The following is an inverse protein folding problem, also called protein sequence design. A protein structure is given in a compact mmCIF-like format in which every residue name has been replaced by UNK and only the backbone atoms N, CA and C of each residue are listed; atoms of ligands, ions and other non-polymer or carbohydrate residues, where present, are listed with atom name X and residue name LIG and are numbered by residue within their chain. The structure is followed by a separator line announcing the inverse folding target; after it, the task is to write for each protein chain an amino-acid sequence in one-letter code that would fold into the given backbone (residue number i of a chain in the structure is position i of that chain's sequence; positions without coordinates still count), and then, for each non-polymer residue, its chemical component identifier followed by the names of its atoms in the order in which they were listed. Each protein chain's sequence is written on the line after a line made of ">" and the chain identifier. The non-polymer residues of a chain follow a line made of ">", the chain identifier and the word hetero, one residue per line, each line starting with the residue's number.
data_IF_360386937167
#
_entry.id   IF_360386937167
#
_cell.length_a   1.000
_cell.length_b   1.000
_cell.length_c   1.000
_cell.angle_alpha   90.00
_cell.angle_beta   90.00
_cell.angle_gamma   90.00
#
_symmetry.space_group_name_H-M   'P 1'
#
loop_
_entity.id
_entity.type
_entity.pdbx_description
1 polymer ?
#
# COMPACT_ATOMS: atom_id res chain seq x y z
N UNK A 1 10.55 -75.18 -25.97
CA UNK A 1 11.08 -75.59 -24.75
C UNK A 1 12.14 -74.35 -23.81
N UNK A 2 11.67 -73.67 -23.26
CA UNK A 2 10.31 -73.43 -22.51
C UNK A 2 10.67 -72.32 -21.26
N UNK A 3 9.92 -71.36 -21.47
CA UNK A 3 9.90 -69.91 -20.50
C UNK A 3 9.69 -70.37 -19.34
N UNK A 4 10.69 -69.32 -18.28
CA UNK A 4 10.00 -69.16 -16.52
C UNK A 4 9.84 -67.66 -16.53
N UNK A 5 8.83 -67.11 -16.36
CA UNK A 5 8.70 -65.58 -15.77
C UNK A 5 8.51 -65.93 -14.33
N UNK A 6 9.68 -65.11 -13.75
CA UNK A 6 9.27 -65.46 -12.61
C UNK A 6 8.41 -64.19 -12.00
N UNK A 7 6.99 -64.44 -11.76
CA UNK A 7 5.93 -63.49 -10.92
C UNK A 7 5.98 -64.09 -9.51
N UNK A 8 6.40 -63.02 -8.69
CA UNK A 8 6.19 -62.57 -7.38
C UNK A 8 4.89 -63.14 -6.64
N UNK A 9 4.05 -63.78 -6.12
CA UNK A 9 2.65 -63.79 -5.90
C UNK A 9 2.94 -63.37 -4.63
N UNK A 10 1.73 -61.75 -4.48
CA UNK A 10 1.99 -61.44 -3.35
C UNK A 10 0.51 -62.47 -2.56
N UNK A 11 0.95 -61.98 -0.88
CA UNK A 11 1.01 -62.79 0.01
C UNK A 11 -0.59 -62.00 0.51
N UNK A 12 -1.90 -63.16 0.96
CA UNK A 12 -3.28 -62.67 1.40
C UNK A 12 -3.13 -61.05 2.34
N UNK A 13 -2.05 -61.27 2.61
CA UNK A 13 -1.65 -60.00 3.81
C UNK A 13 -1.19 -58.72 3.21
N UNK A 14 -0.63 -58.90 2.31
CA UNK A 14 -0.21 -57.66 1.14
C UNK A 14 -1.43 -57.17 0.77
N UNK A 15 -2.07 -58.18 -0.11
CA UNK A 15 -3.32 -57.69 -1.33
C UNK A 15 -4.40 -56.95 0.35
N UNK A 16 -4.55 -57.19 1.21
CA UNK A 16 -5.12 -56.38 2.37
C UNK A 16 -4.78 -55.29 2.47
N UNK A 17 -3.58 -54.75 2.77
CA UNK A 17 -2.86 -53.82 2.95
C UNK A 17 -2.82 -52.86 1.89
N UNK A 18 -2.90 -53.39 0.44
CA UNK A 18 -2.44 -52.58 -0.50
C UNK A 18 -4.37 -52.21 -1.16
N UNK A 19 -5.20 -52.72 -0.77
CA UNK A 19 -6.58 -52.67 -0.75
C UNK A 19 -7.07 -51.38 0.04
N UNK A 20 -6.09 -51.50 1.21
CA UNK A 20 -6.54 -50.60 2.50
C UNK A 20 -5.99 -49.22 1.92
N UNK A 21 -4.50 -48.86 0.80
CA UNK A 21 -4.02 -48.27 0.71
C UNK A 21 -4.86 -47.37 -0.27
N UNK A 22 -5.57 -48.26 -1.47
CA UNK A 22 -5.96 -47.54 -2.92
C UNK A 22 -7.55 -46.95 -1.95
N UNK A 23 -7.65 -47.91 -1.08
CA UNK A 23 -9.36 -47.14 -0.71
C UNK A 23 -9.15 -45.62 -0.06
N UNK A 24 -7.94 -45.26 0.49
CA UNK A 24 -7.73 -44.28 1.10
C UNK A 24 -7.22 -42.97 0.43
N UNK A 25 -6.67 -43.54 -0.71
CA UNK A 25 -6.41 -42.52 -2.24
C UNK A 25 -7.66 -42.25 -2.64
N UNK A 26 -8.63 -43.15 -2.83
CA UNK A 26 -9.66 -42.95 -3.54
C UNK A 26 -10.80 -41.83 -2.89
N UNK A 27 -10.42 -42.06 -1.52
CA UNK A 27 -11.54 -41.15 -0.16
C UNK A 27 -11.01 -39.94 -0.16
N UNK A 28 -9.14 -39.87 -0.81
CA UNK A 28 -8.71 -38.59 -0.06
C UNK A 28 -8.75 -37.77 -1.35
N UNK A 29 -8.99 -38.83 -2.89
CA UNK A 29 -9.43 -37.80 -3.73
C UNK A 29 -10.46 -37.90 -4.21
N UNK A 30 -11.90 -38.30 -3.34
CA UNK A 30 -12.90 -37.59 -3.63
C UNK A 30 -13.66 -36.31 -2.45
N UNK A 31 -12.12 -36.47 -1.49
CA UNK A 31 -12.07 -35.54 -0.47
C UNK A 31 -11.78 -33.92 -0.98
N UNK A 32 -10.78 -33.75 -1.74
CA UNK A 32 -9.77 -33.69 -2.49
C UNK A 32 -11.22 -32.87 -3.51
N UNK A 33 -11.25 -33.46 -4.28
CA UNK A 33 -12.42 -33.32 -5.23
C UNK A 33 -13.70 -32.24 -5.38
N UNK A 34 -14.13 -32.81 -4.14
CA UNK A 34 -14.88 -32.04 -3.55
C UNK A 34 -14.84 -31.06 -3.03
N UNK A 35 -13.42 -30.47 -2.03
CA UNK A 35 -12.95 -29.22 -1.35
C UNK A 35 -12.71 -28.55 -2.88
N UNK A 36 -12.33 -28.81 -3.84
CA UNK A 36 -11.81 -28.32 -5.12
C UNK A 36 -13.00 -27.68 -5.91
N UNK A 37 -14.14 -28.35 -6.20
CA UNK A 37 -15.27 -28.20 -6.43
C UNK A 37 -16.24 -26.79 -5.22
N UNK A 38 -16.15 -27.25 -4.44
CA UNK A 38 -16.21 -26.35 -2.87
C UNK A 38 -15.85 -24.94 -2.82
N UNK A 39 -14.72 -24.71 -3.14
CA UNK A 39 -13.57 -23.74 -3.45
C UNK A 39 -14.06 -22.89 -4.76
N UNK A 40 -14.04 -23.78 -5.81
CA UNK A 40 -14.47 -23.44 -7.02
C UNK A 40 -16.14 -23.13 -7.03
N UNK A 41 -17.13 -23.67 -6.57
CA UNK A 41 -18.18 -23.42 -6.62
C UNK A 41 -18.06 -21.54 -5.73
N UNK A 42 -17.59 -21.77 -4.29
CA UNK A 42 -17.42 -20.70 -3.79
C UNK A 42 -16.65 -19.10 -4.64
N UNK A 43 -15.68 -19.36 -5.37
CA UNK A 43 -15.07 -18.68 -5.71
C UNK A 43 -16.04 -18.06 -7.26
N UNK A 44 -16.65 -19.19 -8.24
CA UNK A 44 -17.89 -18.42 -8.81
C UNK A 44 -18.87 -17.78 -8.85
N UNK A 45 -19.12 -18.21 -7.27
CA UNK A 45 -20.34 -17.89 -6.22
C UNK A 45 -20.52 -16.06 -5.97
N UNK A 46 -19.02 -15.90 -5.54
CA UNK A 46 -18.71 -14.58 -5.46
C UNK A 46 -18.90 -13.67 -6.20
N UNK A 47 -18.15 -14.41 -7.96
CA UNK A 47 -17.84 -13.93 -9.37
C UNK A 47 -19.49 -14.01 -9.70
N UNK A 48 -20.20 -14.43 -9.72
CA UNK A 48 -22.00 -14.61 -10.14
C UNK A 48 -22.87 -13.47 -9.04
N UNK A 49 -22.01 -13.41 -7.56
CA UNK A 49 -22.63 -12.53 -7.00
C UNK A 49 -22.33 -10.91 -7.54
N UNK A 50 -20.90 -10.83 -7.49
CA UNK A 50 -20.36 -9.49 -7.63
C UNK A 50 -21.10 -8.79 -9.36
N UNK A 51 -21.37 -10.09 -10.35
CA UNK A 51 -21.85 -9.71 -11.77
C UNK A 51 -23.00 -8.54 -12.03
N UNK A 52 -23.99 -8.99 -11.11
CA UNK A 52 -25.42 -8.19 -11.26
C UNK A 52 -25.16 -6.88 -10.09
N UNK A 53 -24.30 -7.03 -9.28
CA UNK A 53 -23.85 -5.46 -8.24
C UNK A 53 -23.28 -4.70 -9.18
N UNK A 54 -22.31 -5.12 -10.54
CA UNK A 54 -21.44 -4.19 -11.00
C UNK A 54 -22.48 -4.00 -12.81
N UNK A 55 -23.42 -4.81 -12.45
CA UNK A 55 -24.55 -3.85 -13.79
C UNK A 55 -25.45 -3.05 -13.59
N UNK A 56 -25.87 -2.81 -11.99
CA UNK A 56 -26.88 -2.14 -11.81
C UNK A 56 -26.56 -0.60 -11.43
N UNK A 57 -24.72 -0.22 -10.93
CA UNK A 57 -24.34 1.34 -10.31
C UNK A 57 -23.63 1.78 -11.33
N UNK A 58 -23.13 1.32 -12.88
CA UNK A 58 -22.46 2.04 -13.97
C UNK A 58 -22.91 2.92 -14.65
N UNK A 59 -24.67 3.33 -14.35
CA UNK A 59 -25.21 4.61 -15.13
C UNK A 59 -25.09 5.74 -14.45
N UNK A 60 -25.30 6.12 -13.40
CA UNK A 60 -25.04 7.42 -12.63
C UNK A 60 -24.08 7.58 -11.67
N UNK A 61 -23.77 7.02 -11.26
CA UNK A 61 -21.93 7.49 -10.41
C UNK A 61 -20.93 8.34 -10.89
N UNK A 62 -21.35 8.63 -12.14
CA UNK A 62 -19.91 9.26 -13.10
C UNK A 62 -20.46 10.73 -13.13
N UNK A 63 -21.01 11.56 -12.40
CA UNK A 63 -21.45 12.73 -12.58
C UNK A 63 -21.17 13.91 -11.62
N UNK A 64 -20.54 13.57 -10.51
CA UNK A 64 -20.49 14.89 -9.48
C UNK A 64 -19.33 14.77 -8.34
N UNK A 65 -18.17 14.57 -8.97
CA UNK A 65 -16.89 14.47 -8.07
C UNK A 65 -17.08 16.40 -7.67
N UNK A 66 -17.82 17.17 -8.07
CA UNK A 66 -17.72 18.36 -8.07
C UNK A 66 -18.91 18.54 -6.86
N UNK A 67 -19.14 17.92 -5.69
CA UNK A 67 -19.77 18.49 -4.56
C UNK A 67 -19.51 17.82 -3.14
N UNK A 68 -18.36 17.17 -3.00
CA UNK A 68 -17.97 17.08 -2.03
C UNK A 68 -17.61 18.08 -1.03
N UNK A 69 -17.85 18.53 0.76
CA UNK A 69 -18.43 19.70 1.01
C UNK A 69 -16.71 20.19 1.19
N UNK A 70 -16.25 21.30 1.25
CA UNK A 70 -14.92 21.92 1.87
C UNK A 70 -14.97 21.78 3.11
N UNK A 71 -13.32 20.88 3.49
CA UNK A 71 -13.45 21.05 5.07
C UNK A 71 -14.21 21.94 6.06
N UNK A 72 -14.90 22.02 6.82
CA UNK A 72 -15.39 23.60 8.08
C UNK A 72 -14.37 23.96 8.23
N UNK A 73 -14.31 25.12 9.06
CA UNK A 73 -13.62 25.95 9.74
C UNK A 73 -14.67 25.62 11.02
N UNK A 74 -14.30 24.98 12.37
CA UNK A 74 -15.13 25.14 13.40
C UNK A 74 -15.50 26.52 14.20
N UNK A 75 -16.33 26.89 14.74
CA UNK A 75 -16.23 28.06 15.64
C UNK A 75 -14.94 28.04 16.50
N UNK A 76 -14.76 29.42 16.85
CA UNK A 76 -13.64 29.82 17.58
C UNK A 76 -13.81 29.53 18.99
N UNK A 77 -14.89 29.73 19.88
CA UNK A 77 -15.25 30.15 20.70
C UNK A 77 -15.26 28.14 21.51
N UNK A 78 -16.20 27.04 20.36
CA UNK A 78 -16.63 26.26 20.64
C UNK A 78 -15.03 25.42 20.69
N UNK A 79 -14.19 25.56 19.53
CA UNK A 79 -12.61 24.97 19.55
C UNK A 79 -12.10 25.04 21.40
N UNK A 80 -12.32 26.48 21.98
CA UNK A 80 -11.74 26.50 22.75
C UNK A 80 -11.86 26.16 24.03
N UNK A 81 -13.21 25.94 24.07
CA UNK A 81 -14.04 25.26 25.25
C UNK A 81 -13.52 23.57 25.39
N UNK A 82 -14.14 23.28 24.10
CA UNK A 82 -13.60 22.05 24.13
C UNK A 82 -11.78 21.54 23.95
N UNK A 83 -11.03 22.63 23.58
CA UNK A 83 -9.87 22.27 24.12
C UNK A 83 -9.35 22.05 25.86
N UNK A 84 -10.13 23.14 26.54
CA UNK A 84 -10.14 23.32 27.63
C UNK A 84 -10.78 21.97 28.36
N UNK A 85 -11.97 21.65 28.48
CA UNK A 85 -12.37 20.42 28.73
C UNK A 85 -11.20 19.27 28.41
N UNK A 86 -10.85 19.12 27.23
CA UNK A 86 -9.96 17.77 27.42
C UNK A 86 -8.71 18.31 27.44
N UNK A 87 -7.78 19.43 28.56
CA UNK A 87 -6.70 19.70 28.51
C UNK A 87 -6.99 19.48 30.37
N UNK A 88 -8.05 19.70 30.94
CA UNK A 88 -8.33 19.76 31.92
C UNK A 88 -8.01 18.50 33.20
N UNK A 89 -8.34 17.72 32.54
CA UNK A 89 -7.79 16.39 33.08
C UNK A 89 -6.24 16.00 33.02
N UNK A 90 -5.62 16.36 32.35
CA UNK A 90 -4.10 15.89 31.72
C UNK A 90 -3.04 16.61 32.30
N UNK A 91 -3.84 17.85 33.04
CA UNK A 91 -2.40 18.35 33.59
C UNK A 91 -2.88 19.02 34.85
N UNK A 92 -1.80 19.61 35.90
CA UNK A 92 -2.58 19.88 37.14
C UNK A 92 -3.13 21.33 37.39
N UNK A 93 -4.00 21.54 38.01
CA UNK A 93 -4.86 22.49 38.86
C UNK A 93 -4.06 23.96 38.27
N UNK A 94 -3.22 24.12 39.03
CA UNK A 94 -2.09 25.05 38.66
C UNK A 94 -1.60 25.38 37.34
N UNK A 95 -1.11 24.91 36.46
CA UNK A 95 -1.19 24.74 34.51
C UNK A 95 -2.52 24.88 34.39
N UNK A 96 -3.62 24.31 34.53
CA UNK A 96 -5.16 24.49 33.74
C UNK A 96 -5.67 26.02 34.13
N UNK A 97 -5.22 26.72 35.40
CA UNK A 97 -5.33 27.79 35.40
C UNK A 97 -4.53 29.19 34.85
N UNK A 98 -3.40 28.45 34.47
CA UNK A 98 -2.91 29.49 33.48
C UNK A 98 -2.99 29.11 32.21
N UNK A 99 -3.41 27.78 31.90
CA UNK A 99 -3.92 27.10 30.27
C UNK A 99 -5.07 28.06 30.39
N UNK A 100 -6.18 28.48 31.03
CA UNK A 100 -7.52 28.75 31.14
C UNK A 100 -7.65 30.72 30.73
N UNK A 101 -6.53 30.81 31.40
CA UNK A 101 -6.41 32.36 31.52
C UNK A 101 -5.62 33.07 29.68
N UNK A 102 -4.80 32.16 29.34
CA UNK A 102 -4.27 32.65 28.38
C UNK A 102 -5.39 32.32 27.26
N UNK A 103 -5.97 30.67 27.19
CA UNK A 103 -7.09 30.78 26.26
C UNK A 103 -8.68 32.08 25.73
N UNK A 104 -8.67 32.33 27.15
CA UNK A 104 -9.68 33.38 27.30
C UNK A 104 -8.92 34.47 27.11
N UNK A 105 -7.40 34.91 27.27
CA UNK A 105 -6.70 36.43 26.36
C UNK A 105 -6.65 35.79 24.90
N UNK A 106 -6.40 34.64 24.50
CA UNK A 106 -6.61 34.32 23.03
C UNK A 106 -7.59 34.90 22.24
N UNK A 107 -9.22 34.62 23.11
CA UNK A 107 -10.57 34.50 22.59
C UNK A 107 -11.15 35.69 22.87
N UNK A 108 -10.48 36.59 23.43
CA UNK A 108 -11.20 38.19 23.69
C UNK A 108 -12.34 38.62 21.88
N UNK A 109 -12.94 38.91 22.53
CA UNK A 109 -13.07 40.36 22.04
C UNK A 109 -11.97 41.19 21.17
N UNK A 110 -11.84 41.19 19.71
CA UNK A 110 -10.94 41.84 19.31
C UNK A 110 -9.58 41.20 19.40
N UNK A 111 -9.27 40.22 20.07
CA UNK A 111 -8.23 39.55 19.96
C UNK A 111 -7.28 38.69 18.94
N UNK A 112 -6.08 38.02 19.44
CA UNK A 112 -5.65 37.36 18.10
C UNK A 112 -6.08 36.22 17.89
N UNK A 113 -7.40 35.79 18.66
CA UNK A 113 -7.83 34.42 18.01
C UNK A 113 -8.58 34.92 16.81
N UNK A 114 -9.45 35.73 17.28
CA UNK A 114 -10.83 36.46 16.27
C UNK A 114 -10.04 36.56 14.84
N UNK A 115 -9.06 37.16 15.01
CA UNK A 115 -7.60 37.72 14.13
C UNK A 115 -7.45 36.57 12.71
N UNK A 116 -6.95 35.71 13.82
CA UNK A 116 -6.77 34.16 13.08
C UNK A 116 -7.75 33.22 12.30
N UNK A 117 -9.25 33.28 12.81
CA UNK A 117 -9.80 33.01 12.72
C UNK A 117 -10.77 33.19 11.14
N UNK A 118 -10.83 34.70 11.19
CA UNK A 118 -10.61 35.08 9.92
C UNK A 118 -10.12 35.05 9.02
N UNK A 119 -8.88 34.91 9.24
CA UNK A 119 -7.53 34.68 7.76
C UNK A 119 -7.94 33.40 7.62
N UNK A 120 -8.43 32.26 8.55
CA UNK A 120 -8.47 30.60 8.38
C UNK A 120 -9.91 30.62 7.76
N UNK A 121 -10.71 31.50 7.85
CA UNK A 121 -11.98 31.30 6.96
C UNK A 121 -11.95 32.00 5.52
N UNK A 122 -11.00 33.13 5.24
CA UNK A 122 -10.42 33.64 3.92
C UNK A 122 -9.47 32.39 3.31
N UNK A 123 -8.00 31.76 4.11
CA UNK A 123 -8.25 30.33 3.37
C UNK A 123 -9.19 29.31 3.18
N UNK A 124 -9.86 28.80 3.86
CA UNK A 124 -10.65 27.78 3.47
C UNK A 124 -11.61 28.32 2.18
N UNK A 125 -11.85 29.61 1.73
CA UNK A 125 -12.45 30.05 0.53
C UNK A 125 -11.21 30.12 -0.65
N UNK A 126 -10.44 30.15 -0.30
CA UNK A 126 -9.41 30.63 -1.22
C UNK A 126 -8.65 28.80 -1.48
N UNK A 127 -9.38 28.20 -0.97
CA UNK A 127 -7.90 26.78 -1.11
C UNK A 127 -9.35 25.70 -1.68
N UNK A 128 -9.02 24.77 -1.89
CA UNK A 128 -9.38 22.99 -1.54
C UNK A 128 -10.14 22.18 -0.15
N UNK A 129 -8.93 22.27 0.58
CA UNK A 129 -8.86 21.80 2.09
C UNK A 129 -7.83 22.79 2.62
N UNK A 130 -8.50 23.85 3.34
CA UNK A 130 -7.59 24.59 3.84
C UNK A 130 -6.46 23.67 5.52
N UNK A 131 -6.25 22.83 5.74
CA UNK A 131 -5.68 22.05 6.71
C UNK A 131 -4.64 21.43 5.71
N UNK A 132 -4.62 20.88 4.55
CA UNK A 132 -4.08 20.06 4.21
C UNK A 132 -2.33 20.05 4.47
N UNK A 133 -2.01 21.33 3.32
CA UNK A 133 -0.58 21.58 3.39
C UNK A 133 0.16 21.63 5.42
N UNK A 134 -0.46 21.85 5.95
CA UNK A 134 -0.45 21.97 7.29
C UNK A 134 0.06 20.72 8.00
N UNK A 135 -1.38 20.06 7.67
CA UNK A 135 -1.38 18.63 8.17
C UNK A 135 -0.02 18.16 8.06
N UNK A 136 0.33 18.15 6.51
CA UNK A 136 1.02 17.16 5.69
C UNK A 136 2.56 17.32 5.94
N UNK A 137 2.63 18.72 5.75
CA UNK A 137 4.06 19.79 6.68
C UNK A 137 4.17 19.04 8.17
N UNK A 138 2.97 19.38 9.43
CA UNK A 138 3.54 19.18 10.72
C UNK A 138 3.61 17.78 10.75
N UNK A 139 2.40 16.67 10.22
CA UNK A 139 2.31 15.20 11.12
C UNK A 139 3.60 14.60 10.05
N UNK A 140 3.59 14.73 9.25
CA UNK A 140 5.12 13.68 8.09
C UNK A 140 5.87 14.53 7.92
N UNK A 141 6.37 15.91 7.12
CA UNK A 141 7.55 16.00 6.24
C UNK A 141 8.43 17.00 7.25
N UNK A 142 7.77 17.33 8.32
CA UNK A 142 8.96 18.01 9.20
C UNK A 142 9.33 17.03 10.25
N UNK A 143 8.77 16.14 10.78
CA UNK A 143 9.27 14.91 11.40
C UNK A 143 10.28 14.16 11.07
N UNK A 144 11.46 14.64 11.81
CA UNK A 144 13.04 13.95 11.59
C UNK A 144 13.34 12.72 11.84
N UNK A 145 12.65 12.22 12.66
CA UNK A 145 12.89 10.34 12.96
C UNK A 145 12.74 9.04 11.76
N UNK A 146 13.41 8.51 12.32
CA UNK A 146 13.64 7.47 10.89
C UNK A 146 11.82 6.60 10.72
N UNK A 147 11.86 6.44 9.52
CA UNK A 147 10.43 5.80 9.09
C UNK A 147 9.91 4.86 9.52
N UNK A 148 10.80 3.12 9.74
CA UNK A 148 10.81 2.34 10.02
C UNK A 148 10.30 2.49 12.15
N UNK A 149 9.45 1.98 12.20
CA UNK A 149 8.22 2.04 13.41
C UNK A 149 7.73 3.20 13.98
N UNK A 150 8.30 4.73 13.39
CA UNK A 150 7.52 6.12 14.25
C UNK A 150 6.73 6.39 13.06
N UNK A 151 7.04 5.63 11.47
CA UNK A 151 5.96 6.17 10.64
C UNK A 151 5.14 5.95 10.12
N UNK A 152 6.13 4.76 9.32
CA UNK A 152 5.47 3.82 8.14
C UNK A 152 4.72 2.36 8.54
N UNK A 153 3.34 2.61 8.94
CA UNK A 153 2.54 1.10 9.35
C UNK A 153 2.79 0.14 8.32
N UNK A 154 2.47 -0.78 9.28
CA UNK A 154 3.05 -2.00 8.03
C UNK A 154 1.43 -3.12 8.42
N UNK A 155 0.96 -3.43 7.34
CA UNK A 155 -0.14 -4.73 7.17
C UNK A 155 0.41 -6.16 7.05
N UNK A 156 0.10 -7.01 8.18
CA UNK A 156 0.48 -8.28 8.14
C UNK A 156 -0.74 -9.33 7.80
N UNK A 157 -0.52 -10.29 6.53
CA UNK A 157 -1.22 -10.65 6.13
C UNK A 157 -1.36 -12.70 6.70
N UNK A 158 -2.35 -13.05 6.38
CA UNK A 158 -2.35 -14.26 6.68
C UNK A 158 -1.15 -15.09 6.27
N UNK A 159 -0.65 -16.23 7.16
CA UNK A 159 0.95 -17.11 6.40
C UNK A 159 0.72 -17.91 5.53
N UNK A 160 1.34 -17.69 4.27
CA UNK A 160 0.97 -18.52 2.93
C UNK A 160 1.81 -19.69 3.41
N UNK A 161 1.42 -21.25 2.59
CA UNK A 161 2.22 -22.43 3.12
C UNK A 161 3.13 -22.72 1.89
N UNK A 162 3.75 -21.61 2.10
CA UNK A 162 5.24 -21.67 0.77
C UNK A 162 6.59 -23.26 1.23
N UNK A 163 6.01 -24.22 0.47
CA UNK A 163 7.50 -24.81 0.39
C UNK A 163 8.94 -24.74 -0.01
N UNK A 164 8.70 -24.01 -0.58
CA UNK A 164 10.01 -23.51 -0.94
C UNK A 164 9.74 -22.02 -1.65
N UNK A 165 11.11 -21.60 -2.11
CA UNK A 165 11.59 -20.31 -2.76
C UNK A 165 10.49 -20.08 -4.10
N UNK A 166 10.16 -20.97 -4.89
CA UNK A 166 9.79 -21.19 -6.12
C UNK A 166 7.94 -20.98 -5.76
N UNK A 167 7.21 -21.35 -4.28
CA UNK A 167 6.12 -21.12 -4.40
C UNK A 167 6.00 -19.66 -3.87
N UNK A 168 7.14 -19.44 -3.57
CA UNK A 168 6.96 -17.60 -2.64
C UNK A 168 6.86 -16.72 -3.83
N UNK A 169 7.86 -17.02 -5.21
CA UNK A 169 7.79 -16.29 -6.64
C UNK A 169 6.41 -16.28 -7.13
N UNK A 170 5.97 -17.38 -6.91
CA UNK A 170 4.47 -17.59 -7.65
C UNK A 170 3.61 -16.64 -7.40
N UNK A 171 3.54 -16.23 -6.14
CA UNK A 171 3.11 -15.78 -5.06
C UNK A 171 3.29 -14.41 -5.18
N UNK A 172 4.52 -13.99 -5.56
CA UNK A 172 5.00 -12.62 -5.66
C UNK A 172 4.53 -12.31 -7.57
N UNK A 173 4.28 -13.25 -7.88
CA UNK A 173 3.84 -12.52 -9.80
C UNK A 173 2.42 -12.54 -9.69
N UNK A 174 1.74 -13.30 -8.85
CA UNK A 174 0.08 -13.08 -8.51
C UNK A 174 -0.15 -11.52 -8.20
N UNK A 175 0.67 -11.00 -7.21
CA UNK A 175 0.59 -10.34 -5.94
C UNK A 175 0.73 -9.16 -7.15
N UNK A 176 1.87 -8.78 -7.83
CA UNK A 176 2.15 -7.88 -8.79
C UNK A 176 1.42 -7.83 -9.50
N UNK A 177 1.21 -8.91 -10.55
CA UNK A 177 -0.18 -8.51 -11.32
C UNK A 177 -1.68 -8.07 -10.83
N UNK A 178 -1.50 -8.68 -9.68
CA UNK A 178 -3.05 -7.73 -9.15
C UNK A 178 -2.95 -6.41 -8.66
N UNK A 179 -1.60 -6.13 -8.22
CA UNK A 179 -1.56 -4.64 -8.00
C UNK A 179 -1.83 -4.14 -9.30
N UNK A 180 -0.59 -4.32 -10.12
CA UNK A 180 -0.99 -3.45 -11.43
C UNK A 180 -2.42 -3.96 -11.99
N UNK A 181 -3.48 -4.69 -12.33
CA UNK A 181 -4.81 -4.47 -12.37
C UNK A 181 -5.18 -3.55 -11.62
N UNK A 182 -5.16 -3.50 -9.89
CA UNK A 182 -5.91 -2.19 -9.14
C UNK A 182 -5.40 -0.90 -9.65
N UNK A 183 -4.23 -0.53 -9.84
CA UNK A 183 -3.53 0.76 -10.52
C UNK A 183 -4.26 0.71 -12.05
N UNK A 184 -4.24 -0.07 -12.60
CA UNK A 184 -5.19 0.20 -14.42
C UNK A 184 -6.58 0.83 -13.37
N UNK A 185 -7.27 0.06 -12.75
CA UNK A 185 -8.68 0.70 -12.12
C UNK A 185 -8.91 2.31 -11.54
N UNK A 186 -7.68 2.01 -10.86
CA UNK A 186 -7.23 3.57 -10.03
C UNK A 186 -6.98 4.30 -11.42
N UNK A 187 -6.09 4.30 -12.09
CA UNK A 187 -6.07 5.49 -13.18
C UNK A 187 -7.21 5.65 -14.38
N UNK A 188 -7.67 4.35 -14.14
CA UNK A 188 -9.14 4.55 -15.26
C UNK A 188 -9.87 5.12 -14.51
N UNK A 189 -9.67 5.08 -13.51
CA UNK A 189 -11.19 5.72 -12.51
C UNK A 189 -12.25 5.49 -12.61
N UNK A 190 -12.32 3.65 -12.20
CA UNK A 190 -13.51 2.69 -12.60
C UNK A 190 -13.49 2.30 -11.37
N UNK A 191 -12.48 2.23 -9.73
CA UNK A 191 -13.25 2.39 -8.95
C UNK A 191 -14.38 2.75 -8.33
N UNK A 192 -15.26 1.51 -7.37
CA UNK A 192 -16.08 2.28 -6.64
C UNK A 192 -15.82 3.36 -5.69
N UNK A 193 -16.95 4.74 -5.72
CA UNK A 193 -16.28 5.35 -4.67
C UNK A 193 -16.72 4.75 -3.28
N UNK A 194 -15.90 5.08 -2.69
CA UNK A 194 -16.11 5.35 -1.13
C UNK A 194 -17.14 5.44 -0.78
N UNK A 195 -17.89 4.99 0.18
CA UNK A 195 -18.79 5.54 1.21
C UNK A 195 -19.00 5.13 2.69
N UNK A 196 -18.54 6.62 3.51
CA UNK A 196 -19.17 6.43 5.12
C UNK A 196 -19.88 5.64 4.78
N UNK A 197 -19.50 5.34 6.37
CA UNK A 197 -20.28 4.03 7.41
C UNK A 197 -21.06 4.98 8.88
N UNK A 198 -21.82 4.42 9.39
CA UNK A 198 -21.99 4.37 10.63
C UNK A 198 -23.25 6.16 10.39
N UNK A 199 -22.84 6.58 11.67
CA UNK A 199 -24.02 8.40 11.19
C UNK A 199 -23.78 9.07 9.69
N UNK A 200 -22.89 8.86 9.10
CA UNK A 200 -22.85 9.37 7.38
C UNK A 200 -22.79 8.43 6.56
N UNK A 201 -23.86 6.98 7.06
CA UNK A 201 -24.20 6.41 5.78
C UNK A 201 -23.92 6.98 4.54
N UNK A 202 -23.69 6.15 3.45
CA UNK A 202 -23.90 6.02 2.04
C UNK A 202 -23.48 8.15 1.55
N UNK A 203 -22.91 8.41 2.38
CA UNK A 203 -22.02 9.95 2.01
C UNK A 203 -20.72 9.34 1.35
N UNK A 204 -20.75 10.01 0.09
CA UNK A 204 -19.52 10.20 -1.06
C UNK A 204 -17.81 10.33 -0.05
N UNK A 205 -17.17 9.43 -0.38
CA UNK A 205 -15.75 9.91 0.28
C UNK A 205 -14.45 10.67 -1.06
N UNK A 206 -13.59 11.12 -0.26
CA UNK A 206 -12.91 11.62 -1.82
C UNK A 206 -11.80 10.89 -1.82
N UNK A 207 -11.67 10.35 -3.13
CA UNK A 207 -11.10 9.14 -3.77
C UNK A 207 -9.63 9.86 -4.03
N UNK A 208 -9.10 10.83 -3.81
CA UNK A 208 -8.12 11.35 -3.76
C UNK A 208 -6.08 10.69 -3.50
N UNK A 209 -6.92 10.08 -2.39
CA UNK A 209 -5.98 9.22 -1.96
C UNK A 209 -5.52 8.33 -2.81
N UNK A 210 -6.14 7.51 -3.22
CA UNK A 210 -5.88 6.29 -4.39
C UNK A 210 -5.34 6.74 -5.42
N UNK A 211 -5.41 8.21 -6.10
CA UNK A 211 -4.33 8.59 -6.96
C UNK A 211 -3.12 8.26 -6.62
N UNK A 212 -2.65 8.82 -5.33
CA UNK A 212 -0.76 8.58 -5.03
C UNK A 212 -0.63 7.23 -4.28
N UNK A 213 -1.25 6.36 -4.27
CA UNK A 213 -0.87 4.80 -3.99
C UNK A 213 0.29 4.71 -4.73
N UNK A 214 0.49 4.38 -6.21
CA UNK A 214 1.58 4.46 -6.29
C UNK A 214 2.14 5.20 -7.65
N UNK A 215 1.89 6.28 -7.43
CA UNK A 215 2.66 7.42 -8.09
C UNK A 215 3.93 8.41 -7.33
N UNK A 216 3.76 7.77 -5.85
CA UNK A 216 4.20 9.08 -4.86
C UNK A 216 5.33 8.42 -3.98
N UNK A 217 6.41 9.39 -4.06
CA UNK A 217 7.82 8.93 -3.21
C UNK A 217 8.44 9.99 -2.58
N UNK A 218 8.35 9.56 -1.05
CA UNK A 218 8.71 10.75 -0.36
C UNK A 218 10.40 10.63 0.40
N UNK A 219 10.69 12.07 -0.63
CA UNK A 219 12.41 12.57 -1.05
C UNK A 219 12.42 13.03 0.28
N UNK A 220 13.74 12.51 0.90
CA UNK A 220 14.40 13.38 2.17
C UNK A 220 15.04 14.64 1.80
N UNK A 221 14.18 15.65 2.78
CA UNK A 221 15.25 16.95 3.13
C UNK A 221 15.63 17.03 4.38
N UNK A 222 16.82 18.12 3.93
CA UNK A 222 17.92 18.49 5.16
C UNK A 222 17.03 19.11 6.64
N UNK A 223 15.83 19.80 6.13
CA UNK A 223 15.08 19.95 7.08
C UNK A 223 13.65 19.81 7.55
N UNK A 224 13.14 19.33 5.87
CA UNK A 224 12.01 19.14 5.67
C UNK A 224 11.96 18.22 4.68
N UNK A 225 10.90 16.96 4.48
CA UNK A 225 11.04 16.22 3.29
C UNK A 225 10.04 16.62 2.31
N UNK A 226 9.55 16.04 0.74
CA UNK A 226 9.01 16.58 -0.22
C UNK A 226 7.85 15.41 -0.21
N UNK A 227 6.56 15.44 -0.43
CA UNK A 227 5.99 14.50 -1.44
C UNK A 227 6.08 14.79 -2.49
N UNK A 228 6.46 13.98 -3.50
CA UNK A 228 6.63 13.53 -4.55
C UNK A 228 5.43 13.25 -5.14
N UNK A 229 4.72 13.28 -6.57
CA UNK A 229 3.35 12.47 -7.02
C UNK A 229 3.87 12.86 -8.48
N UNK A 230 3.94 11.71 -8.63
CA UNK A 230 4.55 11.63 -10.30
C UNK A 230 3.09 11.69 -11.42
N UNK A 231 2.96 12.46 -12.52
CA UNK A 231 1.89 12.66 -12.99
C UNK A 231 1.74 11.43 -14.11
N UNK A 232 0.06 11.15 -14.43
CA UNK A 232 -0.19 9.83 -14.63
C UNK A 232 0.59 9.75 -16.16
N UNK A 233 1.01 10.60 -16.86
CA UNK A 233 1.75 10.34 -18.10
C UNK A 233 2.73 9.40 -18.21
N UNK A 234 4.00 9.43 -16.71
CA UNK A 234 4.93 8.74 -17.30
C UNK A 234 4.85 7.14 -16.83
N UNK A 235 4.07 6.56 -16.78
CA UNK A 235 3.84 5.55 -16.58
C UNK A 235 5.04 4.02 -17.33
N UNK A 236 6.08 4.05 -16.20
CA UNK A 236 7.23 3.55 -16.60
C UNK A 236 6.76 2.10 -16.60
N UNK A 237 5.63 1.66 -16.48
CA UNK A 237 5.45 0.08 -15.85
C UNK A 237 6.21 -0.57 -15.68
N UNK A 238 6.98 -0.67 -14.62
CA UNK A 238 7.96 -1.02 -13.79
C UNK A 238 7.56 -1.38 -12.50
N UNK A 239 8.45 -2.72 -11.71
CA UNK A 239 7.96 -2.33 -10.39
C UNK A 239 9.62 -2.64 -9.90
N UNK A 240 9.92 -2.15 -8.35
CA UNK A 240 11.31 -2.14 -7.93
C UNK A 240 10.95 -3.87 -7.01
N UNK A 241 12.09 -4.78 -7.39
CA UNK A 241 12.06 -6.16 -6.58
C UNK A 241 13.39 -5.57 -5.59
N UNK A 242 12.90 -5.93 -4.46
CA UNK A 242 14.11 -6.53 -3.82
C UNK A 242 14.38 -7.67 -3.41
N UNK A 243 15.64 -7.91 -3.32
CA UNK A 243 16.39 -9.51 -3.16
C UNK A 243 17.61 -9.43 -2.67
N UNK A 244 17.94 -9.85 -1.11
CA UNK A 244 19.12 -10.02 -0.71
C UNK A 244 19.56 -8.64 -0.27
N UNK A 245 18.81 -7.48 -0.03
CA UNK A 245 19.45 -6.51 -0.38
C UNK A 245 19.85 -5.71 -1.73
N UNK A 246 19.27 -6.49 -2.89
CA UNK A 246 19.71 -5.82 -4.27
C UNK A 246 18.20 -5.25 -5.02
N UNK A 247 18.58 -4.70 -5.83
CA UNK A 247 17.12 -3.75 -6.21
C UNK A 247 17.11 -4.04 -7.64
N UNK A 248 16.52 -4.38 -8.16
CA UNK A 248 15.98 -4.38 -9.91
C UNK A 248 15.04 -4.11 -10.07
N UNK A 249 14.81 -3.69 -11.44
CA UNK A 249 14.23 -2.91 -12.00
C UNK A 249 13.00 -4.23 -12.64
N UNK A 250 12.32 -4.17 -12.51
CA UNK A 250 11.17 -5.45 -13.45
C UNK A 250 9.87 -4.67 -14.49
N UNK A 251 10.20 -4.54 -15.66
CA UNK A 251 8.98 -4.17 -16.24
C UNK A 251 8.34 -5.32 -16.47
N UNK A 252 6.42 -4.41 -15.99
CA UNK A 252 5.73 -5.08 -16.42
C UNK A 252 4.74 -5.14 -18.14
N UNK A 253 5.95 -4.09 -18.92
CA UNK A 253 5.76 -3.47 -20.24
C UNK A 253 6.64 -4.53 -20.56
N UNK A 254 6.28 -5.34 -22.16
CA UNK A 254 7.19 -5.55 -23.16
C UNK A 254 6.29 -5.01 -24.50
N UNK A 255 7.30 -4.19 -24.87
CA UNK A 255 6.33 -2.71 -26.04
C UNK A 255 4.73 -2.19 -25.57
N UNK A 256 3.46 -2.84 -25.69
CA UNK A 256 2.29 -2.33 -25.48
C UNK A 256 1.96 -3.60 -24.69
N UNK A 257 2.23 -4.40 -24.79
CA UNK A 257 1.56 -5.58 -24.24
C UNK A 257 2.05 -6.20 -22.83
N UNK A 258 1.29 -6.58 -21.71
CA UNK A 258 1.60 -6.62 -20.30
C UNK A 258 2.24 -8.14 -20.45
N UNK A 259 2.84 -8.13 -19.79
CA UNK A 259 3.92 -9.45 -19.35
C UNK A 259 2.54 -10.43 -18.37
N UNK A 260 2.68 -11.91 -18.42
CA UNK A 260 1.38 -12.87 -18.17
C UNK A 260 2.29 -13.24 -15.99
N UNK A 261 1.62 -13.75 -16.20
CA UNK A 261 1.97 -14.65 -15.18
C UNK A 261 3.28 -15.49 -15.15
N UNK A 262 3.40 -16.18 -16.15
CA UNK A 262 4.57 -17.03 -16.13
C UNK A 262 5.65 -16.27 -16.54
N UNK A 263 5.54 -14.63 -17.26
CA UNK A 263 6.32 -14.36 -17.57
C UNK A 263 7.44 -13.56 -16.48
N UNK A 264 6.30 -13.23 -15.49
CA UNK A 264 6.91 -12.57 -14.11
C UNK A 264 7.37 -13.23 -13.02
N UNK A 265 6.68 -14.29 -13.10
CA UNK A 265 7.58 -15.66 -12.11
C UNK A 265 8.61 -15.67 -13.15
N UNK A 266 9.19 -15.92 -14.14
CA UNK A 266 10.29 -16.08 -14.91
C UNK A 266 11.31 -15.08 -14.53
N UNK A 267 11.14 -13.98 -14.76
CA UNK A 267 11.61 -12.77 -14.32
C UNK A 267 12.35 -13.22 -13.13
N UNK A 268 11.47 -13.29 -11.88
CA UNK A 268 11.54 -13.36 -10.65
C UNK A 268 12.55 -14.44 -9.84
N UNK A 269 12.47 -15.41 -10.82
CA UNK A 269 13.36 -16.73 -10.72
C UNK A 269 14.86 -16.33 -10.96
N UNK A 270 14.96 -15.44 -12.28
CA UNK A 270 16.13 -15.20 -12.64
C UNK A 270 16.67 -14.03 -12.00
N UNK A 271 16.07 -13.00 -11.11
CA UNK A 271 16.16 -12.06 -10.17
C UNK A 271 16.63 -12.91 -8.86
N UNK A 272 16.13 -13.79 -8.56
CA UNK A 272 16.91 -14.76 -7.80
C UNK A 272 18.24 -15.75 -7.62
N UNK A 273 17.91 -15.80 -8.83
CA UNK A 273 19.35 -16.85 -9.16
C UNK A 273 20.31 -15.85 -8.95
N UNK A 274 20.41 -14.76 -9.99
CA UNK A 274 21.55 -12.97 -9.58
C UNK A 274 22.23 -13.29 -8.21
N UNK A 275 21.27 -13.17 -7.11
CA UNK A 275 21.59 -12.76 -5.68
C UNK A 275 22.16 -14.07 -5.32
N UNK A 276 22.19 -15.46 -5.75
CA UNK A 276 23.11 -16.11 -5.30
C UNK A 276 24.47 -16.38 -5.67
N UNK A 277 24.89 -15.33 -6.32
CA UNK A 277 26.26 -15.14 -6.71
C UNK A 277 26.81 -14.09 -5.72
N UNK A 278 27.53 -14.56 -4.89
CA UNK A 278 28.08 -13.57 -3.96
C UNK A 278 28.67 -12.75 -4.47
N UNK A 279 29.92 -12.76 -5.96
CA UNK A 279 30.64 -11.76 -6.36
C UNK A 279 30.05 -10.64 -6.64
N UNK A 280 28.47 -10.43 -7.22
CA UNK A 280 28.07 -9.26 -8.07
C UNK A 280 27.22 -8.73 -6.14
N UNK A 281 27.20 -9.00 -5.47
CA UNK A 281 26.36 -8.80 -4.19
C UNK A 281 27.07 -6.78 -4.21
N UNK A 282 26.14 -5.94 -4.24
CA UNK A 282 26.48 -4.63 -3.98
C UNK A 282 25.93 -4.55 -2.25
N UNK A 283 26.74 -3.34 -1.86
CA UNK A 283 26.36 -2.92 -0.78
C UNK A 283 24.81 -2.62 -0.53
N UNK A 284 24.49 -2.50 1.11
CA UNK A 284 23.00 -2.54 1.00
C UNK A 284 22.56 -1.15 1.19
N UNK A 285 22.50 -0.42 0.28
CA UNK A 285 21.84 0.88 0.17
C UNK A 285 20.54 1.24 0.67
N UNK A 286 19.53 0.49 0.65
CA UNK A 286 18.62 0.40 1.05
C UNK A 286 18.64 0.56 2.89
N UNK A 287 19.60 0.23 3.34
CA UNK A 287 19.71 0.55 4.45
C UNK A 287 19.44 1.82 5.24
N UNK A 288 20.32 2.57 4.50
CA UNK A 288 20.60 4.21 4.64
C UNK A 288 18.84 4.75 4.69
N UNK A 289 17.86 4.11 3.86
CA UNK A 289 16.57 4.89 3.58
C UNK A 289 15.57 4.57 5.19
N UNK A 290 16.62 3.93 6.24
CA UNK A 290 15.97 3.59 7.94
C UNK A 290 16.30 4.44 8.41
N UNK A 291 17.03 5.23 8.22
CA UNK A 291 17.72 5.84 9.06
C UNK A 291 16.98 7.39 9.17
N UNK A 292 17.31 8.34 10.27
CA UNK A 292 17.01 10.00 10.56
C UNK A 292 16.78 10.47 9.32
N UNK A 293 15.41 11.16 8.96
CA UNK A 293 15.02 11.75 7.78
C UNK A 293 16.65 12.77 7.83
N UNK A 294 17.57 13.33 8.40
CA UNK A 294 18.39 14.64 7.99
C UNK A 294 19.80 13.84 7.56
N UNK A 295 19.98 12.45 8.37
CA UNK A 295 21.00 11.64 7.68
C UNK A 295 20.98 10.67 6.73
N UNK A 296 19.78 10.22 6.23
CA UNK A 296 19.08 9.60 5.08
C UNK A 296 19.35 11.14 4.33
N UNK A 297 18.90 12.14 4.04
CA UNK A 297 19.19 13.58 3.28
C UNK A 297 20.24 13.57 2.93
N UNK A 298 21.83 13.73 3.70
CA UNK A 298 22.82 13.59 3.49
C UNK A 298 23.66 12.68 2.85
N UNK A 299 23.38 11.09 3.57
CA UNK A 299 23.75 10.15 2.83
C UNK A 299 23.17 10.09 1.31
N UNK A 300 21.94 10.56 0.78
CA UNK A 300 21.08 10.69 -0.24
C UNK A 300 21.77 11.55 -1.58
N UNK A 301 22.21 12.62 -0.90
CA UNK A 301 22.88 13.86 -1.38
C UNK A 301 24.67 13.23 -2.04
N UNK A 302 25.07 12.57 -0.98
CA UNK A 302 26.77 11.94 -1.48
C UNK A 302 26.33 10.49 -2.62
N UNK A 303 25.39 9.17 -2.29
CA UNK A 303 24.78 9.04 -3.22
C UNK A 303 24.57 9.52 -4.50
N UNK A 304 24.31 10.76 -4.82
CA UNK A 304 23.74 11.60 -5.98
C UNK A 304 24.78 11.94 -6.83
N UNK A 305 26.11 12.28 -6.29
CA UNK A 305 27.08 12.59 -6.89
C UNK A 305 28.15 11.44 -7.49
N UNK A 306 28.10 9.79 -7.08
CA UNK A 306 28.29 8.94 -7.66
C UNK A 306 28.26 8.56 -9.03
N UNK A 307 28.69 7.72 -9.80
CA UNK A 307 28.13 7.16 -11.14
C UNK A 307 27.02 6.53 -11.12
N UNK A 308 26.61 5.91 -10.05
CA UNK A 308 25.23 5.21 -10.14
C UNK A 308 23.77 6.56 -9.68
N UNK A 309 23.80 7.51 -10.21
CA UNK A 309 22.96 8.38 -9.69
C UNK A 309 21.58 7.94 -10.21
N UNK A 310 21.57 7.44 -11.84
CA UNK A 310 20.63 7.34 -12.10
C UNK A 310 19.50 6.25 -11.69
N UNK A 311 20.18 4.88 -10.67
CA UNK A 311 19.23 4.16 -9.75
C UNK A 311 18.17 4.69 -9.20
N UNK A 312 19.06 5.95 -8.30
CA UNK A 312 18.42 6.49 -7.38
C UNK A 312 16.64 7.42 -7.96
N UNK A 313 17.32 7.67 -9.47
CA UNK A 313 16.26 7.92 -10.10
C UNK A 313 15.21 6.97 -10.43
N UNK A 314 15.98 5.85 -10.80
CA UNK A 314 15.08 4.53 -11.22
C UNK A 314 13.86 4.31 -10.01
N UNK A 315 14.61 4.42 -8.51
CA UNK A 315 13.85 4.44 -7.14
C UNK A 315 13.00 5.39 -7.06
N UNK A 316 13.16 6.54 -7.27
CA UNK A 316 12.55 7.48 -7.13
C UNK A 316 11.76 7.84 -8.74
N UNK A 317 10.42 8.43 -7.77
CA UNK A 317 9.33 8.73 -8.92
C UNK A 317 9.81 9.74 -9.75
N UNK A 318 11.18 9.94 -10.12
CA UNK A 318 11.39 11.13 -11.30
C UNK A 318 12.41 10.98 -11.76
N UNK A 319 12.19 10.91 -13.35
CA UNK A 319 12.85 11.30 -14.46
C UNK A 319 13.05 12.77 -14.11
N UNK A 320 13.98 13.71 -13.73
CA UNK A 320 13.99 15.02 -14.20
C UNK A 320 13.17 15.32 -15.63
N UNK A 321 12.37 16.51 -15.13
CA UNK A 321 12.01 17.18 -16.14
C UNK A 321 12.99 18.52 -16.00
N UNK A 322 13.93 18.77 -17.31
CA UNK A 322 14.30 19.83 -17.41
C UNK A 322 13.73 21.31 -17.23
#
# INVERSE_FOLDING_TARGET
>A
MGGVTDTRTLTATERQLTRRWRDRRVTDRHRSNSLHRTEFAVLNQTQELMMPVLKRETAEAHSDCNMLPKLPVPDLQHTLDAYLRSVKHLVSETQFRKTKALVETFGKHGGVGERLQKLLLEKREKTENWVYDFWLEDMYLRNRMALPVNSSPALVFPKQPFRDVKDSLVFAARLILSVSQYKSAVDGKTLLVDVARGQKADTPLCMDQYKRLFSSYRRAGLQQDTLITADGTSDTGHVIVACKNQFFALNLLEGSCKLNEADVQAQLEWIHEQTLNAEQNQPAVGLLTADGRTDWARARDELLKGPKQHCMDTVGIARKTD
#
